data_IF_184071447121
#
_entry.id   IF_184071447121
#
_cell.length_a   1.000
_cell.length_b   1.000
_cell.length_c   1.000
_cell.angle_alpha   90.00
_cell.angle_beta   90.00
_cell.angle_gamma   90.00
#
_symmetry.space_group_name_H-M   'P 1'
#
loop_
_entity.id
_entity.type
_entity.pdbx_description
1 polymer ?
#
# COMPACT_ATOMS: atom_id res chain seq x y z
N UNK A 1 -27.82 -18.52 1.10
CA UNK A 1 -27.93 -17.06 -0.11
C UNK A 1 -29.72 -17.41 -0.32
N UNK A 2 -30.21 -18.42 -0.01
CA UNK A 2 -31.84 -18.66 -0.24
C UNK A 2 -32.68 -17.35 0.47
N UNK A 3 -32.73 -17.39 1.76
CA UNK A 3 -33.60 -15.89 2.16
C UNK A 3 -33.07 -14.70 2.13
N UNK A 4 -31.84 -14.45 2.25
CA UNK A 4 -31.61 -12.66 1.52
C UNK A 4 -31.55 -12.34 0.43
N UNK A 5 -32.10 -13.41 -0.39
CA UNK A 5 -32.41 -13.10 -2.32
C UNK A 5 -33.53 -11.62 -2.29
N UNK A 6 -34.24 -12.05 -1.45
CA UNK A 6 -35.50 -10.85 -0.87
C UNK A 6 -35.18 -9.88 -0.56
N UNK A 7 -34.49 -9.49 0.10
CA UNK A 7 -33.65 -8.32 0.97
C UNK A 7 -33.36 -7.13 -0.08
N UNK A 8 -32.42 -7.79 -1.17
CA UNK A 8 -31.62 -6.83 -2.12
C UNK A 8 -32.41 -6.53 -3.42
N UNK A 9 -32.06 -5.09 -3.74
CA UNK A 9 -32.96 -3.83 -5.00
C UNK A 9 -32.36 -4.13 -5.88
N UNK A 10 -30.96 -4.05 -6.36
CA UNK A 10 -30.31 -3.91 -7.24
C UNK A 10 -29.61 -5.44 -7.52
N UNK A 11 -28.49 -5.70 -6.48
CA UNK A 11 -28.43 -7.19 -6.66
C UNK A 11 -28.73 -8.12 -6.82
N UNK A 12 -30.13 -8.61 -6.95
CA UNK A 12 -31.38 -9.04 -6.66
C UNK A 12 -30.79 -10.05 -8.45
N UNK A 13 -31.32 -9.08 -9.44
CA UNK A 13 -31.22 -9.38 -10.80
C UNK A 13 -30.12 -10.20 -11.59
N UNK A 14 -28.40 -9.28 -11.02
CA UNK A 14 -27.32 -9.95 -10.91
C UNK A 14 -26.88 -10.98 -10.57
N UNK A 15 -27.22 -11.62 -9.36
CA UNK A 15 -26.94 -12.80 -8.67
C UNK A 15 -26.71 -14.00 -9.47
N UNK A 16 -27.12 -14.33 -10.52
CA UNK A 16 -26.88 -15.66 -11.74
C UNK A 16 -25.59 -15.36 -12.13
N UNK A 17 -25.31 -13.68 -12.89
CA UNK A 17 -23.65 -13.43 -13.28
C UNK A 17 -22.78 -14.08 -12.65
N UNK A 18 -21.79 -14.80 -13.14
CA UNK A 18 -20.17 -15.14 -12.75
C UNK A 18 -19.75 -13.99 -12.51
N UNK A 19 -19.54 -13.29 -13.39
CA UNK A 19 -18.66 -12.29 -13.81
C UNK A 19 -18.70 -10.81 -12.43
N UNK A 20 -20.14 -10.90 -12.39
CA UNK A 20 -20.80 -9.74 -10.92
C UNK A 20 -20.10 -10.63 -9.69
N UNK A 21 -20.59 -12.16 -8.90
CA UNK A 21 -20.29 -12.59 -8.44
C UNK A 21 -18.78 -12.67 -8.52
N UNK A 22 -17.72 -12.83 -9.04
CA UNK A 22 -16.14 -12.53 -8.79
C UNK A 22 -15.59 -11.11 -8.39
N UNK A 23 -16.59 -10.25 -8.91
CA UNK A 23 -16.80 -8.68 -8.68
C UNK A 23 -17.14 -7.74 -7.35
N UNK A 24 -18.00 -8.98 -6.75
CA UNK A 24 -18.40 -8.66 -5.48
C UNK A 24 -17.59 -9.25 -4.14
N UNK A 25 -16.97 -10.59 -4.90
CA UNK A 25 -16.19 -11.07 -3.33
C UNK A 25 -14.79 -10.23 -3.63
N UNK A 26 -14.38 -9.51 -4.85
CA UNK A 26 -13.11 -8.41 -4.73
C UNK A 26 -13.71 -7.47 -3.78
N UNK A 27 -14.48 -7.07 -4.34
CA UNK A 27 -15.36 -6.06 -3.22
C UNK A 27 -15.06 -6.12 -1.59
N UNK A 28 -15.88 -7.42 -1.21
CA UNK A 28 -15.94 -7.79 -0.36
C UNK A 28 -14.86 -8.07 0.98
N UNK A 29 -13.75 -8.63 -0.36
CA UNK A 29 -12.06 -8.46 0.67
C UNK A 29 -11.99 -7.37 0.74
N UNK A 30 -11.66 -6.14 -0.24
CA UNK A 30 -11.74 -4.86 -0.06
C UNK A 30 -11.95 -4.36 1.17
N UNK A 31 -13.74 -4.42 1.78
CA UNK A 31 -14.30 -3.83 2.61
C UNK A 31 -13.69 -4.14 4.13
N UNK A 32 -13.62 -5.77 4.10
CA UNK A 32 -12.95 -6.32 5.17
C UNK A 32 -11.22 -5.63 5.65
N UNK A 33 -11.22 -6.08 4.28
CA UNK A 33 -9.23 -5.09 4.65
C UNK A 33 -8.86 -3.87 5.09
N UNK A 34 -9.91 -3.17 4.46
CA UNK A 34 -10.44 -1.62 4.62
C UNK A 34 -11.03 -1.53 6.39
N UNK A 35 -11.12 -2.60 7.28
CA UNK A 35 -11.91 -2.60 8.40
C UNK A 35 -13.06 -2.26 8.46
N UNK A 36 -13.98 -1.77 7.04
CA UNK A 36 -15.28 -1.49 6.94
C UNK A 36 -16.06 -2.78 7.30
N UNK A 37 -17.21 -2.72 8.21
CA UNK A 37 -18.11 -3.55 8.63
C UNK A 37 -19.62 -3.33 8.04
N UNK A 38 -20.53 -3.92 8.15
CA UNK A 38 -21.84 -3.92 7.60
C UNK A 38 -22.84 -2.66 8.30
N UNK A 39 -22.06 -2.26 9.51
CA UNK A 39 -22.59 -1.18 10.40
C UNK A 39 -21.85 0.59 10.05
N UNK A 40 -20.81 0.34 9.36
CA UNK A 40 -19.98 1.25 8.84
C UNK A 40 -20.75 1.60 7.59
N UNK A 41 -21.26 0.52 6.71
CA UNK A 41 -21.71 1.00 5.39
C UNK A 41 -23.58 1.13 5.89
N UNK A 42 -24.24 0.70 6.79
CA UNK A 42 -24.94 0.88 7.40
C UNK A 42 -25.44 2.32 7.58
N UNK A 43 -24.42 2.64 8.29
CA UNK A 43 -24.54 4.34 9.13
C UNK A 43 -24.30 4.97 7.61
N UNK A 44 -23.00 4.66 6.87
CA UNK A 44 -22.99 5.65 5.61
C UNK A 44 -24.24 5.88 4.92
N UNK A 45 -25.18 4.88 4.56
CA UNK A 45 -26.55 4.55 3.86
C UNK A 45 -27.41 6.02 4.89
N UNK A 46 -27.19 5.81 6.00
CA UNK A 46 -28.24 6.53 6.60
C UNK A 46 -27.56 8.18 6.81
N UNK A 47 -26.46 8.50 6.68
CA UNK A 47 -25.80 10.23 6.21
C UNK A 47 -26.40 10.29 4.69
N UNK A 48 -26.67 9.55 4.02
CA UNK A 48 -26.69 9.89 2.64
C UNK A 48 -28.40 10.45 1.98
N UNK A 49 -28.16 11.59 1.05
CA UNK A 49 -29.47 12.23 1.35
C UNK A 49 -30.20 11.15 0.57
N UNK A 50 -31.94 11.14 0.92
CA UNK A 50 -32.72 10.73 0.35
C UNK A 50 -33.18 10.58 -1.35
N UNK A 51 -32.51 9.39 -2.47
CA UNK A 51 -32.64 9.59 -3.71
C UNK A 51 -31.13 9.75 -4.20
N UNK A 52 -30.25 9.16 -3.49
CA UNK A 52 -29.15 9.21 -3.59
C UNK A 52 -28.99 8.08 -4.45
N UNK A 53 -28.39 8.27 -5.59
CA UNK A 53 -28.20 6.60 -6.52
C UNK A 53 -27.50 5.43 -5.77
N UNK A 54 -26.81 5.69 -4.94
CA UNK A 54 -25.28 5.05 -4.57
C UNK A 54 -26.47 4.06 -3.44
N UNK A 55 -27.28 4.86 -2.67
CA UNK A 55 -27.88 4.42 -1.67
C UNK A 55 -28.04 3.12 -1.65
N UNK A 56 -29.06 2.28 -2.07
CA UNK A 56 -29.06 1.30 -2.52
C UNK A 56 -28.26 0.16 -3.23
N UNK A 57 -27.30 0.86 -3.60
CA UNK A 57 -26.04 -0.16 -4.09
C UNK A 57 -25.45 -0.62 -2.43
N UNK A 58 -25.14 0.93 -1.53
CA UNK A 58 -24.41 0.26 -0.66
C UNK A 58 -25.59 -0.29 0.53
N UNK A 59 -26.39 -0.49 0.33
CA UNK A 59 -27.44 -0.95 1.35
C UNK A 59 -27.67 -2.46 1.12
N UNK A 60 -27.79 -2.41 -0.37
CA UNK A 60 -27.86 -4.20 -0.92
C UNK A 60 -26.19 -4.62 -0.56
N UNK A 61 -24.74 -3.99 -0.81
CA UNK A 61 -23.64 -4.66 -0.57
C UNK A 61 -23.87 -4.55 1.50
N UNK A 62 -24.25 -3.75 2.31
CA UNK A 62 -24.08 -3.65 3.68
C UNK A 62 -24.77 -5.42 3.98
N UNK A 63 -26.04 -5.43 3.70
CA UNK A 63 -26.76 -6.80 3.64
C UNK A 63 -25.91 -8.35 3.11
N UNK A 64 -25.04 -8.34 2.31
CA UNK A 64 -24.39 -9.00 1.57
C UNK A 64 -23.15 -9.25 2.65
N UNK A 65 -22.20 -7.97 3.36
CA UNK A 65 -21.20 -8.11 3.92
C UNK A 65 -21.53 -8.88 5.50
N UNK A 66 -23.02 -8.48 5.63
CA UNK A 66 -23.76 -8.75 6.98
C UNK A 66 -23.14 -10.60 7.16
N UNK A 67 -24.32 -11.07 6.33
CA UNK A 67 -23.89 -12.53 6.03
C UNK A 67 -22.77 -13.21 5.64
N UNK A 68 -21.90 -12.55 4.77
CA UNK A 68 -20.40 -12.76 4.29
C UNK A 68 -19.65 -12.75 5.61
N UNK A 69 -19.99 -11.99 6.27
CA UNK A 69 -18.87 -11.70 7.79
C UNK A 69 -19.36 -12.57 8.98
N UNK A 70 -20.59 -13.23 8.64
CA UNK A 70 -20.91 -14.43 9.77
C UNK A 70 -20.67 -15.63 8.74
N UNK A 71 -20.58 -15.89 7.75
CA UNK A 71 -20.44 -17.10 7.43
C UNK A 71 -18.57 -17.32 7.69
N UNK A 72 -17.96 -15.85 7.43
CA UNK A 72 -16.01 -16.20 6.88
C UNK A 72 -15.78 -16.00 9.04
N UNK A 73 -16.89 -15.87 9.81
CA UNK A 73 -16.14 -15.63 11.13
C UNK A 73 -15.72 -16.64 11.23
N UNK A 74 -15.90 -18.51 11.32
CA UNK A 74 -15.11 -19.18 11.44
C UNK A 74 -14.05 -19.56 10.37
N UNK A 75 -13.32 -18.58 9.94
CA UNK A 75 -12.25 -18.70 8.90
C UNK A 75 -11.07 -17.79 9.43
N UNK A 76 -10.23 -18.19 8.99
CA UNK A 76 -8.75 -17.80 9.01
C UNK A 76 -8.38 -16.70 7.67
N UNK A 77 -8.64 -15.27 7.71
CA UNK A 77 -8.78 -14.66 7.18
C UNK A 77 -7.55 -13.26 7.00
N UNK A 78 -7.19 -13.26 6.00
CA UNK A 78 -5.56 -12.40 6.62
C UNK A 78 -5.92 -10.64 7.46
N UNK A 79 -7.40 -10.55 7.47
CA UNK A 79 -7.75 -9.69 8.39
C UNK A 79 -7.64 -10.31 9.90
N UNK A 80 -8.70 -11.29 10.18
CA UNK A 80 -8.75 -11.84 10.94
C UNK A 80 -7.45 -12.45 11.91
N UNK A 81 -6.64 -12.84 11.05
CA UNK A 81 -5.11 -13.18 11.67
C UNK A 81 -4.49 -11.94 11.70
N UNK A 82 -4.53 -11.05 11.24
CA UNK A 82 -3.86 -9.65 12.05
C UNK A 82 -4.60 -9.30 13.34
N UNK A 83 -6.03 -9.21 13.17
CA UNK A 83 -6.74 -8.91 14.62
C UNK A 83 -6.40 -9.83 15.34
N UNK A 84 -6.43 -11.20 15.24
CA UNK A 84 -6.08 -12.15 16.62
C UNK A 84 -4.66 -11.58 16.92
N UNK A 85 -3.74 -11.31 16.02
CA UNK A 85 -2.14 -10.82 16.56
C UNK A 85 -2.16 -9.93 17.30
N UNK A 86 -2.90 -8.22 17.05
CA UNK A 86 -3.20 -7.53 18.30
C UNK A 86 -3.40 -8.00 19.22
N UNK A 87 -4.51 -8.75 19.03
CA UNK A 87 -5.06 -9.38 20.79
C UNK A 87 -4.10 -10.16 21.68
N UNK A 88 -3.50 -11.16 21.05
CA UNK A 88 -1.89 -11.51 21.38
C UNK A 88 -1.22 -11.26 21.89
N UNK A 89 -1.04 -9.65 20.90
CA UNK A 89 0.35 -8.66 21.69
C UNK A 89 0.04 -7.92 22.72
N UNK A 90 -1.19 -7.60 22.42
CA UNK A 90 -1.83 -6.83 23.83
C UNK A 90 -1.90 -7.52 25.11
N UNK A 91 -1.65 -8.71 25.23
CA UNK A 91 -1.76 -9.43 26.34
C UNK A 91 0.05 -9.97 26.21
N UNK A 92 0.87 -9.91 25.85
CA UNK A 92 2.47 -10.37 26.31
C UNK A 92 3.34 -9.79 26.51
N UNK A 93 4.19 -9.68 27.25
CA UNK A 93 4.77 -8.29 27.30
C UNK A 93 5.94 -8.08 25.90
N UNK A 94 5.90 -7.40 25.69
CA UNK A 94 6.90 -6.95 24.21
C UNK A 94 7.64 -5.75 25.04
N UNK A 95 7.76 -5.56 26.06
CA UNK A 95 8.60 -4.23 26.84
C UNK A 95 9.96 -4.36 26.08
N UNK A 96 10.68 -5.80 26.07
CA UNK A 96 12.20 -5.71 25.34
C UNK A 96 11.86 -6.34 24.07
N UNK A 97 10.72 -5.76 23.02
CA UNK A 97 10.83 -6.51 21.70
C UNK A 97 11.29 -5.33 20.76
N UNK A 98 12.24 -5.24 19.99
CA UNK A 98 12.31 -4.77 18.39
C UNK A 98 12.01 -4.77 17.67
N UNK A 99 10.55 -4.19 16.46
CA UNK A 99 10.31 -4.01 16.04
C UNK A 99 11.15 -3.57 14.26
N UNK A 100 11.62 -3.87 13.15
CA UNK A 100 11.43 -3.08 12.18
C UNK A 100 10.87 -3.34 11.20
N UNK A 101 10.00 -2.22 10.62
CA UNK A 101 8.98 -2.33 9.05
C UNK A 101 9.58 -2.20 8.03
N UNK A 102 10.23 -2.44 7.04
CA UNK A 102 11.05 -2.25 6.04
C UNK A 102 9.73 -2.65 4.84
N UNK A 103 10.16 -1.81 3.55
CA UNK A 103 9.34 -1.88 2.22
C UNK A 103 8.22 -1.74 1.85
N UNK A 104 7.51 -0.68 3.18
CA UNK A 104 6.17 -0.58 3.03
C UNK A 104 5.65 0.87 2.70
N UNK A 105 5.19 1.21 1.49
CA UNK A 105 4.53 2.37 0.98
C UNK A 105 2.96 2.94 1.58
N UNK A 106 2.31 2.09 1.92
CA UNK A 106 0.88 2.21 2.41
C UNK A 106 0.47 0.86 3.09
N UNK A 107 -0.10 1.17 4.41
CA UNK A 107 -0.75 -0.51 5.01
C UNK A 107 -2.07 -0.09 4.83
N UNK A 108 -2.75 -1.33 4.13
CA UNK A 108 -4.16 -1.40 4.67
C UNK A 108 -4.12 -0.72 6.22
N UNK A 109 -6.39 -0.75 6.42
CA UNK A 109 -6.74 -0.46 7.57
C UNK A 109 -6.57 -1.49 8.85
N UNK A 110 -6.23 -3.02 8.31
CA UNK A 110 -5.50 -3.79 9.31
C UNK A 110 -4.30 -3.97 9.32
N UNK A 111 -3.36 -3.52 9.00
CA UNK A 111 -1.88 -3.63 8.83
C UNK A 111 -1.64 -2.39 9.63
N UNK A 112 -2.67 -1.15 9.80
CA UNK A 112 -2.23 0.03 10.46
C UNK A 112 -2.76 -0.30 12.37
N UNK A 113 -3.79 -0.60 11.71
CA UNK A 113 -4.06 -1.40 13.36
C UNK A 113 -2.76 -2.06 14.17
N UNK A 114 -2.39 -3.22 13.37
CA UNK A 114 -1.45 -3.79 13.94
C UNK A 114 -0.10 -2.89 14.68
N UNK A 115 0.81 -2.25 13.48
CA UNK A 115 1.48 -0.79 13.54
C UNK A 115 0.97 0.00 14.71
N UNK A 116 0.12 0.23 14.26
CA UNK A 116 -0.45 0.95 16.10
C UNK A 116 -0.38 0.05 17.04
N UNK A 117 -0.35 -0.51 17.47
CA UNK A 117 -0.69 -1.66 18.50
C UNK A 117 1.09 -2.31 18.85
N UNK A 118 1.58 -2.48 17.63
CA UNK A 118 3.00 -2.46 17.78
C UNK A 118 3.88 -1.03 18.64
N UNK A 119 3.82 -0.40 18.02
CA UNK A 119 4.30 1.07 18.70
C UNK A 119 3.66 1.52 20.30
N UNK A 120 2.23 0.32 20.33
CA UNK A 120 1.87 0.85 22.03
C UNK A 120 2.63 -0.42 23.07
N UNK A 121 2.72 -1.32 22.24
CA UNK A 121 3.14 -2.31 23.32
C UNK A 121 4.71 -2.71 23.26
N UNK A 122 5.69 -2.82 21.68
CA UNK A 122 7.00 -2.82 21.72
C UNK A 122 8.13 -1.89 22.19
N UNK A 123 9.19 -2.46 22.84
CA UNK A 123 9.76 -1.26 23.11
C UNK A 123 10.50 -0.50 22.40
N UNK A 124 10.24 -0.84 20.75
CA UNK A 124 10.34 -0.02 20.10
C UNK A 124 10.54 -0.35 18.42
N UNK A 125 9.44 0.46 17.84
CA UNK A 125 9.11 0.26 16.33
C UNK A 125 9.78 1.27 15.41
N UNK A 126 10.86 0.43 14.38
CA UNK A 126 11.16 1.29 13.68
C UNK A 126 10.75 1.29 12.07
N UNK A 127 10.35 2.38 11.05
CA UNK A 127 9.86 2.28 10.12
C UNK A 127 11.05 2.49 9.27
N UNK A 128 11.33 1.94 7.82
CA UNK A 128 11.91 2.54 6.77
C UNK A 128 10.91 2.91 5.65
N UNK A 129 10.91 3.93 5.59
CA UNK A 129 10.28 4.90 4.68
C UNK A 129 11.10 5.55 3.50
N UNK A 130 10.57 5.30 1.88
CA UNK A 130 11.65 5.96 1.29
C UNK A 130 11.05 7.00 0.96
N UNK A 131 11.43 8.21 1.03
CA UNK A 131 11.55 9.43 1.56
C UNK A 131 12.42 10.79 1.09
N UNK A 132 11.85 11.79 0.51
CA UNK A 132 13.08 12.76 -0.13
C UNK A 132 12.95 14.13 1.40
N UNK A 133 12.12 13.87 1.73
CA UNK A 133 11.97 14.61 3.34
C UNK A 133 10.67 14.01 4.51
N UNK A 134 11.58 14.43 5.77
CA UNK A 134 10.38 14.15 6.66
C UNK A 134 8.90 14.99 6.55
N UNK A 135 8.26 14.30 7.21
CA UNK A 135 6.92 15.23 7.12
C UNK A 135 6.10 14.92 8.18
N UNK A 136 6.43 15.81 9.12
CA UNK A 136 5.74 15.84 10.57
C UNK A 136 4.65 16.37 11.14
N UNK A 137 4.69 17.95 10.47
CA UNK A 137 3.63 18.58 10.11
C UNK A 137 2.65 19.31 9.26
N UNK A 138 2.68 18.69 8.25
CA UNK A 138 1.78 18.28 7.17
C UNK A 138 2.53 16.95 6.35
N UNK A 139 1.61 16.38 5.47
CA UNK A 139 1.52 15.39 4.61
C UNK A 139 1.73 15.77 3.44
N UNK A 140 2.23 14.94 2.36
CA UNK A 140 2.31 15.67 1.00
C UNK A 140 1.26 15.55 0.38
N UNK A 141 1.47 17.21 -0.52
CA UNK A 141 0.46 16.99 -1.27
C UNK A 141 0.34 16.99 -3.16
N UNK A 142 -0.02 16.48 -3.60
CA UNK A 142 0.23 16.11 -5.12
C UNK A 142 0.03 16.97 -5.97
N UNK A 143 1.15 17.18 -6.90
CA UNK A 143 1.95 16.14 -7.32
C UNK A 143 3.14 16.02 -6.49
N UNK A 144 3.35 14.59 -6.22
CA UNK A 144 4.56 14.56 -5.52
C UNK A 144 4.99 13.17 -5.69
N UNK A 145 6.06 12.59 -5.84
CA UNK A 145 6.92 11.38 -6.21
C UNK A 145 6.27 10.39 -4.83
N UNK A 146 6.77 10.97 -3.70
CA UNK A 146 6.88 9.97 -2.42
C UNK A 146 5.22 10.23 -1.73
N UNK A 147 4.30 10.53 -2.49
CA UNK A 147 2.62 10.73 -1.77
C UNK A 147 2.50 9.35 -0.60
N UNK A 148 2.57 8.64 -1.27
CA UNK A 148 2.08 7.36 -0.13
C UNK A 148 2.75 7.60 0.90
N UNK A 149 4.24 7.34 0.65
CA UNK A 149 5.11 6.99 1.48
C UNK A 149 5.09 8.21 2.77
N UNK A 150 5.28 9.70 2.30
CA UNK A 150 4.97 10.25 3.29
C UNK A 150 3.69 10.89 3.75
N UNK A 151 2.76 10.14 3.24
CA UNK A 151 1.32 10.37 3.76
C UNK A 151 1.29 9.48 5.02
N UNK A 152 2.09 8.05 4.91
CA UNK A 152 1.84 7.05 5.47
C UNK A 152 3.00 7.60 7.04
N UNK A 153 4.01 8.05 6.67
CA UNK A 153 5.08 8.74 7.46
C UNK A 153 4.36 9.98 8.70
N UNK A 154 3.51 10.69 7.80
CA UNK A 154 2.76 11.57 8.56
C UNK A 154 1.84 11.40 9.22
N UNK A 155 1.10 10.31 9.18
CA UNK A 155 0.37 9.66 9.53
C UNK A 155 0.30 8.39 10.94
N UNK A 156 1.74 8.30 10.70
CA UNK A 156 2.17 7.64 12.08
C UNK A 156 2.81 8.77 13.07
N UNK A 157 3.55 9.03 12.78
CA UNK A 157 3.90 10.57 13.67
C UNK A 157 3.12 10.86 14.23
N UNK A 158 1.52 11.42 13.68
CA UNK A 158 0.31 12.13 14.58
C UNK A 158 -0.02 11.15 15.42
N UNK A 159 -0.23 9.53 14.96
CA UNK A 159 -0.60 8.80 15.53
C UNK A 159 0.50 8.55 17.10
N UNK A 160 1.84 8.21 16.67
CA UNK A 160 2.43 8.21 18.01
C UNK A 160 2.40 9.63 19.00
N UNK A 161 1.92 10.66 18.26
CA UNK A 161 1.59 11.93 19.45
C UNK A 161 0.84 11.89 20.11
N UNK A 162 0.07 11.42 19.45
CA UNK A 162 -1.80 11.02 19.94
C UNK A 162 -1.74 10.35 21.08
N UNK A 163 -0.91 9.08 20.49
CA UNK A 163 -0.56 8.00 22.20
C UNK A 163 0.50 8.55 22.89
N UNK A 164 0.98 9.90 22.87
CA UNK A 164 1.77 10.37 24.08
C UNK A 164 3.36 8.94 23.72
N UNK A 165 3.69 8.37 22.84
CA UNK A 165 4.49 7.24 22.53
C UNK A 165 6.04 8.57 22.61
N UNK A 166 7.56 8.24 23.02
CA UNK A 166 8.44 9.14 22.61
C UNK A 166 8.90 8.46 21.38
N UNK A 167 8.90 9.81 20.33
CA UNK A 167 9.65 9.85 18.72
C UNK A 167 10.89 10.01 19.01
N UNK A 168 11.81 9.27 17.92
CA UNK A 168 13.55 9.30 18.23
C UNK A 168 13.37 10.06 16.90
N UNK A 169 14.51 10.92 16.44
CA UNK A 169 15.00 11.24 15.63
C UNK A 169 14.86 10.55 14.70
N UNK A 170 14.51 11.43 13.22
CA UNK A 170 14.55 10.46 11.72
C UNK A 170 16.21 10.34 11.70
N UNK A 171 16.67 8.96 11.18
CA UNK A 171 17.75 8.46 10.71
C UNK A 171 17.67 8.32 9.33
N UNK A 172 18.69 8.78 8.43
CA UNK A 172 18.59 8.80 7.19
C UNK A 172 19.77 7.83 6.73
N UNK A 173 19.32 7.03 5.83
CA UNK A 173 20.49 6.04 5.26
C UNK A 173 21.41 6.67 4.29
N UNK A 174 22.94 6.10 4.32
CA UNK A 174 24.07 6.91 3.89
C UNK A 174 23.49 6.88 2.22
N UNK A 175 23.98 7.67 1.39
CA UNK A 175 23.70 7.80 0.11
C UNK A 175 24.64 6.93 -0.89
N UNK A 176 23.81 6.46 -1.15
CA UNK A 176 24.24 5.24 -2.14
C UNK A 176 25.17 5.75 -3.04
N UNK A 177 26.20 4.90 -3.91
CA UNK A 177 27.07 5.35 -4.73
C UNK A 177 26.62 4.98 -5.56
N UNK A 178 26.11 6.45 -6.31
CA UNK A 178 25.08 6.31 -8.02
C UNK A 178 26.01 6.40 -8.96
N UNK A 179 26.27 6.27 -10.16
CA UNK A 179 26.75 6.58 -11.11
C UNK A 179 26.47 8.12 -11.59
N UNK A 180 26.76 9.31 -12.54
CA UNK A 180 26.52 10.48 -12.56
C UNK A 180 25.31 10.28 -13.41
N UNK A 181 25.29 9.42 -14.35
CA UNK A 181 24.07 9.12 -15.35
C UNK A 181 22.63 8.20 -14.41
N UNK A 182 22.88 7.61 -13.65
CA UNK A 182 22.06 7.44 -12.78
C UNK A 182 21.40 8.36 -11.51
N UNK A 183 22.22 9.35 -11.31
CA UNK A 183 21.72 10.47 -10.17
C UNK A 183 20.99 11.59 -11.18
N UNK A 184 21.16 11.97 -12.40
CA UNK A 184 20.72 12.85 -13.17
C UNK A 184 19.11 12.17 -13.56
N UNK A 185 18.88 10.86 -13.82
CA UNK A 185 17.54 10.04 -13.81
C UNK A 185 16.77 10.27 -12.69
N UNK A 186 17.10 10.11 -11.34
CA UNK A 186 16.37 10.11 -10.36
C UNK A 186 16.19 11.47 -10.08
N UNK A 187 17.14 12.65 -10.25
CA UNK A 187 16.94 13.95 -9.90
C UNK A 187 15.67 14.31 -11.05
N UNK A 188 15.84 13.95 -11.96
CA UNK A 188 14.69 14.53 -13.49
C UNK A 188 13.70 13.99 -13.44
N UNK A 189 13.40 12.19 -12.56
CA UNK A 189 12.27 11.34 -12.19
C UNK A 189 11.40 12.55 -11.06
N UNK A 190 12.27 12.89 -10.22
CA UNK A 190 11.77 13.44 -8.89
C UNK A 190 11.21 15.03 -9.58
N UNK A 191 12.10 15.80 -10.31
CA UNK A 191 11.55 17.19 -10.36
C UNK A 191 10.59 17.38 -11.91
N UNK A 192 10.29 16.42 -12.47
CA UNK A 192 9.15 15.75 -13.39
C UNK A 192 7.93 15.69 -13.01
N UNK A 193 7.94 14.59 -11.87
CA UNK A 193 6.65 14.11 -11.13
C UNK A 193 6.08 15.19 -10.03
N UNK A 194 7.18 16.17 -9.77
CA UNK A 194 6.39 17.29 -9.02
C UNK A 194 6.42 18.31 -9.45
N UNK A 195 6.43 18.41 -10.49
CA UNK A 195 6.20 19.32 -11.65
C UNK A 195 6.89 21.06 -11.76
N UNK A 196 8.67 20.57 -10.75
CA UNK A 196 9.08 21.48 -10.77
C UNK A 196 9.80 22.20 -12.23
N UNK A 197 10.54 23.61 -12.23
CA UNK A 197 10.95 24.15 -13.16
C UNK A 197 12.75 22.71 -13.54
N UNK A 198 12.44 22.46 -14.65
CA UNK A 198 13.58 21.77 -15.08
C UNK A 198 14.30 21.99 -15.59
N UNK A 199 16.13 21.46 -14.97
CA UNK A 199 17.32 22.78 -15.43
C UNK A 199 17.36 22.26 -17.55
N UNK A 200 17.51 22.51 -18.06
CA UNK A 200 17.55 22.50 -19.57
C UNK A 200 18.56 21.04 -19.51
N UNK A 201 18.17 20.40 -20.61
CA UNK A 201 18.24 18.82 -20.99
C UNK A 201 20.09 18.98 -20.92
N UNK A 202 20.98 18.03 -20.12
CA UNK A 202 22.17 18.35 -20.54
C UNK A 202 22.58 17.21 -21.59
N UNK A 203 23.50 18.09 -22.58
CA UNK A 203 23.65 17.16 -24.20
C UNK A 203 24.98 15.98 -23.73
N UNK A 204 25.00 15.93 -22.39
CA UNK A 204 26.52 14.93 -22.26
C UNK A 204 25.88 13.89 -22.45
N UNK A 205 27.04 12.90 -22.99
CA UNK A 205 26.14 11.75 -23.34
C UNK A 205 26.33 10.70 -22.18
N UNK A 206 25.09 10.15 -21.63
CA UNK A 206 25.07 9.33 -20.28
C UNK A 206 25.81 8.16 -21.19
N UNK A 207 27.30 7.54 -20.53
CA UNK A 207 27.84 6.36 -21.68
C UNK A 207 27.07 5.08 -19.95
N UNK A 208 26.18 5.19 -18.90
CA UNK A 208 26.04 4.55 -18.17
C UNK A 208 24.80 4.25 -18.43
N UNK A 209 23.73 4.67 -18.64
CA UNK A 209 21.92 4.11 -19.11
C UNK A 209 21.76 4.72 -20.38
N UNK A 210 21.86 3.43 -20.92
CA UNK A 210 21.57 2.91 -22.75
C UNK A 210 20.13 2.45 -22.43
N UNK A 211 19.49 3.43 -23.96
CA UNK A 211 17.83 3.26 -24.31
C UNK A 211 18.23 2.40 -25.24
N UNK A 212 17.85 1.30 -25.36
CA UNK A 212 17.59 0.08 -26.56
C UNK A 212 16.45 0.26 -27.08
N UNK A 213 16.16 0.10 -28.46
CA UNK A 213 14.77 -0.44 -29.28
C UNK A 213 15.10 -2.02 -29.47
N UNK A 214 13.97 -2.98 -29.32
CA UNK A 214 14.35 -4.05 -30.19
C UNK A 214 12.58 -4.14 -30.77
N UNK A 215 12.70 -4.87 -32.33
CA UNK A 215 11.69 -5.37 -32.88
C UNK A 215 11.05 -6.11 -32.46
N UNK A 216 10.86 -7.42 -31.80
CA UNK A 216 10.13 -7.52 -30.99
C UNK A 216 10.55 -8.27 -29.92
N UNK A 217 9.47 -8.64 -29.01
CA UNK A 217 9.96 -9.05 -27.47
C UNK A 217 10.78 -10.27 -27.15
N UNK A 218 11.04 -11.29 -28.42
CA UNK A 218 12.20 -12.60 -28.75
C UNK A 218 13.65 -12.15 -28.84
N UNK A 219 13.45 -11.05 -29.44
CA UNK A 219 14.98 -10.34 -29.70
C UNK A 219 15.12 -9.20 -28.82
N UNK A 220 14.23 -8.75 -27.64
CA UNK A 220 14.98 -7.77 -26.51
C UNK A 220 15.39 -9.12 -25.75
N UNK A 221 14.92 -10.21 -25.16
CA UNK A 221 15.27 -11.19 -24.31
C UNK A 221 16.47 -11.67 -24.35
N UNK A 222 16.23 -12.06 -25.71
CA UNK A 222 18.05 -12.77 -26.46
C UNK A 222 19.20 -11.60 -26.57
N UNK A 223 18.39 -10.39 -26.85
CA UNK A 223 19.72 -9.69 -26.75
C UNK A 223 20.27 -9.22 -25.58
N UNK A 224 19.34 -8.95 -24.01
CA UNK A 224 19.50 -8.70 -22.89
C UNK A 224 20.22 -10.14 -22.10
N UNK A 225 19.96 -11.23 -22.35
CA UNK A 225 20.28 -11.84 -21.95
C UNK A 225 21.84 -12.46 -22.70
N UNK A 226 22.15 -12.56 -23.45
CA UNK A 226 23.27 -12.27 -24.24
C UNK A 226 24.35 -11.20 -23.64
N UNK A 227 24.02 -10.03 -23.24
CA UNK A 227 24.44 -8.92 -22.72
C UNK A 227 24.74 -9.39 -20.80
N UNK A 228 24.26 -9.88 -20.27
CA UNK A 228 24.10 -10.98 -19.27
C UNK A 228 25.26 -11.63 -18.84
N UNK A 229 25.26 -12.61 -19.89
CA UNK A 229 25.91 -14.22 -20.40
C UNK A 229 27.40 -13.48 -20.60
N UNK A 230 27.54 -11.87 -21.33
CA UNK A 230 29.35 -11.83 -21.69
C UNK A 230 29.55 -10.51 -19.93
N UNK A 231 28.57 -10.16 -19.49
CA UNK A 231 29.21 -9.56 -17.86
C UNK A 231 29.33 -10.23 -17.14
N UNK A 232 29.08 -11.92 -17.36
CA UNK A 232 29.41 -12.64 -16.22
C UNK A 232 30.45 -13.57 -16.13
N UNK A 233 30.60 -13.99 -17.91
CA UNK A 233 31.62 -13.89 -18.68
C UNK A 233 33.46 -13.31 -18.14
N UNK A 234 33.32 -12.05 -17.46
CA UNK A 234 33.94 -10.61 -17.54
C UNK A 234 33.99 -10.96 -15.73
N UNK A 235 33.24 -11.71 -14.90
CA UNK A 235 33.75 -11.84 -13.51
C UNK A 235 32.06 -11.16 -12.99
N UNK A 236 31.16 -10.47 -13.61
CA UNK A 236 30.18 -10.21 -12.83
C UNK A 236 29.24 -12.02 -12.42
N UNK A 237 28.39 -11.72 -10.90
CA UNK A 237 27.60 -12.86 -10.53
C UNK A 237 26.08 -12.36 -10.92
N UNK A 238 25.38 -13.33 -12.06
CA UNK A 238 24.03 -13.02 -12.27
C UNK A 238 23.22 -12.68 -11.04
N UNK A 239 23.02 -12.93 -9.49
CA UNK A 239 22.30 -12.15 -8.50
C UNK A 239 22.61 -10.83 -8.85
N UNK A 240 23.46 -9.89 -9.49
CA UNK A 240 23.97 -8.35 -10.06
C UNK A 240 22.88 -7.85 -10.84
N UNK A 241 22.00 -8.92 -11.82
CA UNK A 241 21.44 -8.64 -12.83
C UNK A 241 19.84 -8.57 -12.65
#
# INVERSE_FOLDING_TARGET
MGESKEELTIYAGEAHNTGFVTQLADQLSELVTGRITAEDLNTTVAALTPGDRHRAKLRDLGIILDHYEAEIGPYATNASLLSGLQQVMRNQDLSHTFIYLNDFNVFSASETGLVETMIETAAEVTVSLVLDKPYPAAPPVAPNLFLPAGRLYHRLYQKAKTMKVPIRLDRFAKPRPLSEGMKHLADWWQTSTNLQPQAPAQTAQNKEVELAVATDPYHELRTVARQIYQAVRQGARYRDF
#
